data_IF_257844260965
#
_entry.id   IF_257844260965
#
_cell.length_a   1.000
_cell.length_b   1.000
_cell.length_c   1.000
_cell.angle_alpha   90.00
_cell.angle_beta   90.00
_cell.angle_gamma   90.00
#
_symmetry.space_group_name_H-M   'P 1'
#
loop_
_entity.id
_entity.type
_entity.pdbx_description
1 polymer ?
#
# COMPACT_ATOMS: atom_id res chain seq x y z
N UNK A 1 15.71 -25.14 -1.50
CA UNK A 1 14.70 -24.09 -1.33
C UNK A 1 14.09 -22.72 -2.13
N UNK A 2 15.46 -22.60 -3.14
CA UNK A 2 14.75 -21.10 -4.21
C UNK A 2 13.54 -21.68 -5.47
N UNK A 3 13.73 -22.86 -5.70
CA UNK A 3 12.73 -23.56 -6.70
C UNK A 3 11.08 -23.17 -5.79
N UNK A 4 11.32 -23.50 -4.66
CA UNK A 4 9.57 -23.23 -4.21
C UNK A 4 9.17 -22.34 -4.35
N UNK A 5 9.51 -20.78 -4.90
CA UNK A 5 8.66 -19.25 -4.15
C UNK A 5 8.68 -19.15 -5.46
N UNK A 6 9.37 -19.30 -6.77
CA UNK A 6 9.53 -18.87 -7.89
C UNK A 6 8.00 -19.58 -8.56
N UNK A 7 7.66 -20.73 -8.11
CA UNK A 7 6.69 -22.01 -8.37
C UNK A 7 5.32 -21.55 -7.97
N UNK A 8 5.27 -20.72 -6.48
CA UNK A 8 4.19 -20.30 -6.23
C UNK A 8 3.50 -19.12 -7.16
N UNK A 9 4.53 -18.19 -7.63
CA UNK A 9 4.09 -17.09 -8.03
C UNK A 9 3.39 -17.06 -9.33
N UNK A 10 4.34 -18.30 -10.29
CA UNK A 10 3.77 -18.39 -11.38
C UNK A 10 2.10 -19.08 -11.78
N UNK A 11 2.47 -20.35 -10.74
CA UNK A 11 0.94 -21.36 -10.31
C UNK A 11 0.29 -20.09 -10.05
N UNK A 12 0.31 -18.90 -9.28
CA UNK A 12 -0.88 -17.86 -8.78
C UNK A 12 -1.55 -17.35 -10.32
N UNK A 13 -0.25 -16.83 -11.48
CA UNK A 13 -0.90 -16.31 -12.34
C UNK A 13 -1.28 -16.78 -13.27
N UNK A 14 -1.39 -18.00 -13.55
CA UNK A 14 -2.20 -18.98 -14.31
C UNK A 14 -3.38 -19.41 -13.60
N UNK A 15 -3.73 -19.29 -12.64
CA UNK A 15 -5.52 -19.50 -12.46
C UNK A 15 -5.75 -17.96 -11.71
N UNK A 16 -5.24 -16.55 -12.18
CA UNK A 16 -5.54 -15.46 -12.33
C UNK A 16 -6.07 -14.37 -13.48
N UNK A 17 -7.62 -14.46 -12.96
CA UNK A 17 -8.69 -13.46 -14.23
C UNK A 17 -7.57 -11.85 -14.49
N UNK A 18 -6.74 -11.73 -13.94
CA UNK A 18 -6.35 -10.46 -13.53
C UNK A 18 -5.29 -10.32 -15.09
N UNK A 19 -5.19 -9.34 -15.41
CA UNK A 19 -3.95 -8.41 -16.23
C UNK A 19 -2.84 -8.52 -15.25
N UNK A 20 -1.70 -8.68 -15.73
CA UNK A 20 -0.36 -8.09 -15.26
C UNK A 20 0.44 -7.78 -16.05
N UNK A 21 1.53 -7.10 -15.29
CA UNK A 21 3.03 -6.63 -15.47
C UNK A 21 4.03 -7.50 -15.00
N UNK A 22 4.58 -8.01 -15.60
CA UNK A 22 5.73 -9.11 -14.86
C UNK A 22 6.75 -8.57 -15.37
N UNK A 23 8.01 -8.43 -13.86
CA UNK A 23 8.98 -7.31 -14.39
C UNK A 23 10.57 -8.65 -13.90
N UNK A 24 11.29 -8.06 -14.13
CA UNK A 24 12.18 -9.46 -13.26
C UNK A 24 12.52 -9.20 -11.54
N UNK A 25 12.65 -8.08 -11.23
CA UNK A 25 12.59 -7.72 -9.78
C UNK A 25 11.19 -7.43 -9.23
N UNK A 26 10.03 -7.55 -9.97
CA UNK A 26 8.14 -7.01 -9.52
C UNK A 26 7.39 -7.67 -10.19
N UNK A 27 6.55 -7.61 -9.80
CA UNK A 27 4.95 -7.85 -10.45
C UNK A 27 3.96 -6.78 -10.12
N UNK A 28 2.94 -6.52 -11.32
CA UNK A 28 2.35 -5.44 -10.96
C UNK A 28 0.80 -6.19 -11.51
N UNK A 29 -0.47 -6.13 -10.67
CA UNK A 29 -1.51 -6.49 -11.36
C UNK A 29 -2.30 -4.99 -11.82
N UNK A 30 -2.57 -5.29 -13.13
CA UNK A 30 -3.25 -3.63 -13.72
C UNK A 30 -4.35 -3.65 -12.86
N UNK A 31 -5.51 -4.35 -12.19
CA UNK A 31 -6.14 -4.09 -11.39
C UNK A 31 -5.67 -2.92 -10.17
N UNK A 32 -6.02 -2.21 -9.78
CA UNK A 32 -5.74 -1.62 -8.65
C UNK A 32 -3.98 -0.54 -9.02
N UNK A 33 -3.48 -1.07 -9.92
CA UNK A 33 -2.18 -0.64 -10.22
C UNK A 33 -1.34 -1.21 -8.90
N UNK A 34 -1.56 -2.87 -8.93
CA UNK A 34 -1.42 -3.17 -7.29
C UNK A 34 0.25 -4.03 -7.52
N UNK A 35 1.27 -3.49 -7.09
CA UNK A 35 2.25 -3.94 -6.90
C UNK A 35 1.85 -5.27 -5.73
N UNK A 36 2.22 -6.34 -6.33
CA UNK A 36 1.96 -7.59 -5.87
C UNK A 36 3.56 -8.01 -4.72
N UNK A 37 4.38 -8.09 -6.08
CA UNK A 37 5.98 -8.62 -5.33
C UNK A 37 6.60 -7.25 -5.88
N UNK A 38 7.83 -7.08 -4.84
CA UNK A 38 9.26 -6.91 -5.13
C UNK A 38 10.44 -7.33 -4.17
N UNK A 39 11.25 -7.77 -5.09
CA UNK A 39 12.02 -9.08 -4.70
C UNK A 39 13.66 -8.35 -4.79
N UNK A 40 14.20 -7.03 -4.04
CA UNK A 40 15.59 -6.43 -3.89
C UNK A 40 16.20 -7.79 -3.13
N UNK A 41 17.48 -7.62 -3.53
CA UNK A 41 18.15 -9.10 -2.67
C UNK A 41 17.76 -10.52 -3.15
N UNK A 42 16.95 -10.47 -4.29
CA UNK A 42 16.74 -11.92 -4.31
C UNK A 42 15.38 -12.13 -3.06
N UNK A 43 15.08 -11.90 -2.25
CA UNK A 43 14.00 -12.11 -1.56
C UNK A 43 12.67 -11.05 -1.46
N UNK A 44 11.77 -11.55 -1.42
CA UNK A 44 10.43 -10.90 -1.27
C UNK A 44 10.42 -10.02 0.46
N UNK A 45 10.39 -8.31 -0.33
CA UNK A 45 10.14 -7.61 0.71
C UNK A 45 8.64 -7.21 0.70
N UNK A 46 7.68 -7.84 -0.49
CA UNK A 46 6.40 -7.32 0.00
C UNK A 46 5.38 -8.50 0.67
N UNK A 47 4.84 -8.62 1.72
CA UNK A 47 3.78 -9.86 1.84
C UNK A 47 2.87 -10.15 0.83
N UNK A 48 2.54 -11.42 0.52
CA UNK A 48 1.30 -11.62 -0.10
C UNK A 48 0.73 -12.28 0.41
N UNK A 49 -0.66 -12.53 0.58
CA UNK A 49 -1.44 -13.96 1.21
C UNK A 49 -1.61 -14.62 0.58
N UNK A 50 -0.87 -16.13 0.73
CA UNK A 50 -1.43 -17.21 0.15
C UNK A 50 -3.13 -17.57 -0.34
N UNK A 51 -3.65 -17.09 -0.11
CA UNK A 51 -5.27 -17.35 0.31
C UNK A 51 -5.58 -15.87 -0.43
N UNK A 52 -5.55 -15.14 -0.77
CA UNK A 52 -5.64 -13.73 -2.00
C UNK A 52 -6.19 -14.46 -3.22
N UNK A 53 -7.71 -14.04 -3.03
CA UNK A 53 -8.34 -14.44 -4.29
C UNK A 53 -7.78 -12.92 -5.58
N UNK A 54 -7.49 -13.42 -6.53
CA UNK A 54 -7.34 -12.79 -8.04
C UNK A 54 -7.96 -12.87 -8.94
N UNK A 55 -9.24 -12.24 -8.09
CA UNK A 55 -10.38 -11.98 -9.13
C UNK A 55 -10.60 -10.21 -9.36
N UNK A 56 -11.25 -10.57 -10.57
CA UNK A 56 -11.23 -9.45 -10.96
C UNK A 56 -12.86 -8.77 -9.95
N UNK A 57 -12.20 -7.54 -9.41
CA UNK A 57 -12.92 -6.85 -8.57
C UNK A 57 -13.03 -6.79 -7.45
N UNK A 58 -12.39 -8.04 -7.07
CA UNK A 58 -11.81 -8.65 -5.25
C UNK A 58 -10.58 -8.02 -5.25
N UNK A 59 -10.58 -7.26 -3.95
CA UNK A 59 -9.02 -6.85 -3.41
C UNK A 59 -8.06 -7.83 -3.38
N UNK A 60 -7.26 -7.72 -3.81
CA UNK A 60 -5.79 -8.43 -3.22
C UNK A 60 -5.38 -7.99 -1.83
N UNK A 61 -5.37 -8.90 -1.10
CA UNK A 61 -4.58 -9.05 0.09
C UNK A 61 -2.95 -9.21 -0.02
N UNK A 62 -2.44 -8.32 0.59
CA UNK A 62 -1.25 -8.04 0.52
C UNK A 62 -0.51 -6.73 -0.59
N UNK A 63 0.68 -6.97 -0.79
CA UNK A 63 1.21 -6.14 -1.49
C UNK A 63 1.20 -4.45 -1.38
N UNK A 64 0.67 -3.75 -2.13
CA UNK A 64 0.45 -2.47 -2.23
C UNK A 64 -0.87 -1.57 -2.61
N UNK A 65 -2.01 -2.34 -1.85
CA UNK A 65 -3.47 -1.85 -2.43
C UNK A 65 -3.09 -0.25 -2.48
N UNK A 66 -4.05 0.49 -3.23
CA UNK A 66 -4.17 1.82 -3.47
C UNK A 66 -5.11 2.00 -3.15
N UNK A 67 -5.76 2.74 -1.84
CA UNK A 67 -6.75 3.31 -1.38
C UNK A 67 -7.13 4.65 -1.99
N UNK A 68 -7.81 4.70 -2.64
CA UNK A 68 -8.76 6.23 -3.31
C UNK A 68 -9.88 6.24 -3.48
N UNK A 69 -10.78 6.96 -3.31
CA UNK A 69 -10.82 8.73 -2.89
C UNK A 69 -11.08 8.91 -1.63
N UNK A 70 -11.32 7.59 -1.01
CA UNK A 70 -11.46 7.95 0.45
C UNK A 70 -11.03 6.31 1.27
N UNK A 71 -10.57 6.82 2.52
CA UNK A 71 -10.30 5.70 3.66
C UNK A 71 -11.09 5.44 4.44
N UNK A 72 -11.07 4.04 4.62
CA UNK A 72 -12.05 3.39 5.46
C UNK A 72 -13.46 3.24 5.13
N UNK A 73 -14.48 3.28 5.56
CA UNK A 73 -15.97 3.37 5.29
C UNK A 73 -16.55 4.54 4.45
N UNK A 74 -16.91 3.97 3.22
CA UNK A 74 -17.64 5.45 2.40
C UNK A 74 -18.88 5.95 3.46
N UNK A 75 -18.56 7.36 4.15
CA UNK A 75 -19.63 7.66 5.05
C UNK A 75 -20.99 8.12 4.18
N UNK A 76 -21.27 7.97 2.75
CA UNK A 76 -22.33 8.34 2.66
C UNK A 76 -22.42 6.98 1.67
N UNK A 77 -21.90 5.43 2.27
CA UNK A 77 -22.51 4.06 1.58
C UNK A 77 -22.92 3.98 0.15
N UNK A 78 -21.58 5.11 -0.75
CA UNK A 78 -21.99 4.71 -2.18
C UNK A 78 -20.88 3.81 -2.72
N UNK A 79 -20.10 3.60 -1.94
CA UNK A 79 -18.88 2.74 -2.57
C UNK A 79 -18.25 1.61 -1.53
N UNK A 80 -17.35 0.83 -2.23
CA UNK A 80 -16.79 -0.30 -0.94
C UNK A 80 -15.30 0.55 0.08
N UNK A 81 -15.09 0.07 0.83
CA UNK A 81 -14.32 0.39 1.87
C UNK A 81 -12.88 0.18 1.52
N UNK A 82 -12.66 1.57 1.93
CA UNK A 82 -11.02 1.94 1.08
C UNK A 82 -11.55 3.03 -0.35
N UNK A 83 -12.19 3.09 -1.08
CA UNK A 83 -12.71 3.42 -2.18
C UNK A 83 -12.37 2.65 -3.35
N UNK A 84 -12.98 2.70 -5.04
CA UNK A 84 -13.00 1.72 -5.94
C UNK A 84 -11.68 1.48 -6.62
N UNK A 85 -10.13 2.59 -6.73
CA UNK A 85 -8.75 2.31 -7.01
C UNK A 85 -8.51 1.15 -6.82
N UNK A 86 -8.08 0.04 -6.28
CA UNK A 86 -8.15 -1.35 -5.83
C UNK A 86 -8.88 -2.42 -6.73
N UNK A 87 -10.35 -2.09 -7.11
CA UNK A 87 -10.85 -2.58 -7.60
C UNK A 87 -10.97 -2.56 -9.28
N UNK A 88 -10.42 -1.78 -9.59
CA UNK A 88 -11.06 -1.17 -10.77
C UNK A 88 -9.39 -1.59 -11.88
N UNK A 89 -9.48 -1.83 -13.01
CA UNK A 89 -8.61 -1.73 -14.22
C UNK A 89 -7.73 -0.58 -14.37
N UNK A 90 -6.17 -0.57 -13.95
CA UNK A 90 -5.89 0.67 -14.68
C UNK A 90 -5.35 0.38 -16.02
N UNK A 91 -5.02 1.53 -16.72
CA UNK A 91 -4.38 1.31 -18.32
C UNK A 91 -2.58 1.48 -18.07
N UNK A 92 -2.11 0.00 -18.49
CA UNK A 92 -0.47 0.66 -18.56
C UNK A 92 -0.38 1.20 -19.77
N UNK A 93 0.19 2.71 -19.38
CA UNK A 93 0.72 3.23 -20.15
C UNK A 93 1.96 3.35 -20.82
N UNK A 94 3.00 2.61 -19.96
CA UNK A 94 4.81 2.05 -20.33
C UNK A 94 4.46 1.30 -19.43
N UNK A 95 5.84 0.09 -19.97
CA UNK A 95 6.31 -0.56 -19.07
C UNK A 95 7.87 -1.33 -19.70
N UNK A 96 8.65 -1.53 -19.04
CA UNK A 96 9.80 -2.15 -19.54
C UNK A 96 11.38 -1.56 -18.83
N UNK A 97 12.25 -1.88 -19.25
CA UNK A 97 13.44 -1.29 -18.58
C UNK A 97 13.65 0.08 -19.08
N UNK A 98 13.89 0.79 -17.67
CA UNK A 98 13.65 2.18 -17.73
C UNK A 98 15.32 2.63 -17.59
N UNK A 99 15.56 3.76 -17.64
CA UNK A 99 16.37 4.55 -17.41
C UNK A 99 18.02 3.89 -17.21
N UNK A 100 18.69 4.02 -16.68
CA UNK A 100 20.40 3.60 -16.21
C UNK A 100 20.42 2.18 -15.34
N UNK A 101 21.05 1.74 -14.77
CA UNK A 101 21.45 0.39 -13.43
C UNK A 101 20.62 -0.70 -14.01
N UNK A 102 19.69 -0.99 -15.00
CA UNK A 102 18.76 -2.18 -14.97
C UNK A 102 17.72 -2.47 -14.43
N UNK A 103 17.06 -1.00 -13.86
CA UNK A 103 16.08 -1.04 -13.32
C UNK A 103 14.59 -1.34 -14.20
N UNK A 104 13.44 -1.03 -13.69
CA UNK A 104 12.66 -1.58 -14.87
C UNK A 104 11.30 -0.76 -14.21
N UNK A 105 10.41 0.30 -15.01
CA UNK A 105 9.69 1.28 -14.44
C UNK A 105 7.87 0.80 -15.15
N UNK A 106 7.16 0.90 -14.45
CA UNK A 106 5.56 0.85 -15.25
C UNK A 106 4.91 1.80 -15.09
N UNK A 107 3.98 2.56 -15.71
CA UNK A 107 3.35 4.09 -15.78
C UNK A 107 2.27 3.66 -15.89
N UNK A 108 1.13 3.36 -14.76
CA UNK A 108 -0.73 3.40 -15.21
C UNK A 108 -1.25 4.54 -15.04
N UNK A 109 -2.00 4.38 -15.75
CA UNK A 109 -3.66 5.32 -15.22
C UNK A 109 -4.83 5.21 -15.01
N UNK A 110 -5.34 5.75 -13.78
CA UNK A 110 -7.07 6.03 -13.96
C UNK A 110 -7.76 6.95 -14.32
N UNK A 111 -8.84 7.27 -14.79
CA UNK A 111 -9.31 8.19 -15.43
C UNK A 111 -10.82 7.84 -14.89
N UNK A 112 -11.46 9.20 -14.40
CA UNK A 112 -12.93 8.60 -14.26
C UNK A 112 -13.93 8.46 -15.05
N UNK A 113 -14.41 7.56 -15.02
CA UNK A 113 -15.71 7.15 -15.46
C UNK A 113 -16.94 7.21 -15.28
N UNK A 114 -17.61 6.52 -15.65
CA UNK A 114 -19.68 6.49 -15.37
C UNK A 114 -19.73 5.80 -14.08
N UNK A 115 -18.62 5.01 -14.02
CA UNK A 115 -18.65 3.74 -13.08
C UNK A 115 -18.74 3.92 -11.52
N UNK A 116 -17.37 5.23 -11.81
CA UNK A 116 -16.40 5.58 -10.91
C UNK A 116 -16.95 6.71 -10.40
N UNK A 117 -18.14 8.35 -11.61
CA UNK A 117 -18.49 8.89 -10.97
C UNK A 117 -19.86 8.58 -10.16
N UNK A 118 -20.61 7.92 -10.39
CA UNK A 118 -21.59 7.20 -10.01
C UNK A 118 -21.28 6.73 -8.09
N UNK A 119 -20.16 6.66 -8.11
CA UNK A 119 -19.68 6.60 -6.73
C UNK A 119 -19.18 7.82 -6.13
N UNK A 120 -18.23 8.57 -6.98
CA UNK A 120 -17.81 9.90 -6.53
C UNK A 120 -17.60 10.55 -7.51
N UNK A 121 -18.59 11.53 -7.15
CA UNK A 121 -19.18 12.89 -8.85
C UNK A 121 -18.30 13.62 -9.25
N UNK A 122 -16.90 13.07 -9.51
CA UNK A 122 -15.38 14.07 -10.08
C UNK A 122 -14.77 13.61 -10.81
N UNK A 123 -14.51 14.57 -11.90
CA UNK A 123 -13.90 14.03 -13.18
C UNK A 123 -12.26 14.14 -12.53
N UNK A 124 -11.41 13.03 -12.41
CA UNK A 124 -10.39 12.92 -12.18
C UNK A 124 -9.13 12.18 -13.23
N UNK A 125 -7.71 12.14 -12.74
CA UNK A 125 -6.99 11.62 -13.45
C UNK A 125 -6.11 10.80 -12.57
N UNK A 126 -6.19 9.71 -12.33
CA UNK A 126 -4.80 9.05 -11.01
C UNK A 126 -3.72 8.67 -11.75
N UNK A 127 -2.27 8.83 -11.48
CA UNK A 127 -1.43 7.89 -12.17
C UNK A 127 -0.91 7.21 -10.88
N UNK A 128 0.27 6.06 -11.31
CA UNK A 128 0.81 5.34 -10.52
C UNK A 128 2.45 5.00 -11.45
N UNK A 129 3.36 5.89 -10.67
CA UNK A 129 4.46 5.59 -11.44
C UNK A 129 5.42 5.01 -10.69
N UNK A 130 6.08 3.53 -11.45
CA UNK A 130 6.84 2.42 -10.27
C UNK A 130 7.83 1.75 -10.86
N UNK A 131 9.22 2.30 -9.92
CA UNK A 131 10.55 2.14 -10.41
C UNK A 131 10.45 0.92 -9.49
N UNK A 132 11.21 0.10 -9.49
CA UNK A 132 11.95 -1.11 -9.58
C UNK A 132 12.91 -1.53 -9.78
N UNK A 133 14.17 -1.37 -8.44
CA UNK A 133 15.36 -1.51 -8.07
C UNK A 133 16.22 -2.19 -7.26
N UNK A 134 17.13 -1.87 -6.58
CA UNK A 134 16.87 -1.94 -5.19
C UNK A 134 16.48 -1.04 -4.16
N UNK A 135 15.62 -0.37 -4.80
CA UNK A 135 14.52 0.38 -3.95
C UNK A 135 13.79 0.19 -5.11
N UNK A 136 12.28 0.53 -4.21
CA UNK A 136 10.83 0.74 -4.67
C UNK A 136 10.59 2.19 -4.79
N UNK A 137 10.62 2.43 -5.77
CA UNK A 137 10.25 3.95 -5.58
C UNK A 137 8.65 4.23 -6.50
N UNK A 138 7.83 4.75 -5.84
CA UNK A 138 6.18 4.79 -6.29
C UNK A 138 5.92 6.24 -6.41
N UNK A 139 5.71 6.75 -7.31
CA UNK A 139 4.63 7.96 -7.32
C UNK A 139 3.24 8.14 -7.47
N UNK A 140 2.40 8.02 -6.49
CA UNK A 140 1.10 8.13 -6.95
C UNK A 140 0.40 10.06 -7.43
N UNK A 141 -0.15 9.84 -7.82
CA UNK A 141 -0.78 11.29 -8.43
C UNK A 141 -2.19 11.64 -8.78
N UNK A 142 -2.79 12.42 -8.25
CA UNK A 142 -3.74 12.76 -8.42
C UNK A 142 -4.43 14.26 -9.14
N UNK A 143 -5.28 14.32 -9.99
CA UNK A 143 -5.17 15.27 -10.96
C UNK A 143 -7.11 15.66 -11.12
N UNK A 144 -7.03 17.06 -10.65
CA UNK A 144 -9.00 17.75 -10.89
C UNK A 144 -8.77 17.90 -12.03
N UNK A 145 -9.58 16.64 -12.80
CA UNK A 145 -9.68 17.38 -14.29
C UNK A 145 -11.40 17.61 -14.65
N UNK A 146 -11.70 18.52 -13.52
CA UNK A 146 -13.39 18.91 -13.55
C UNK A 146 -13.67 20.39 -13.64
N UNK A 147 -14.31 20.78 -13.44
CA UNK A 147 -14.75 22.51 -13.48
C UNK A 147 -15.19 22.85 -11.97
N UNK A 148 -15.02 21.90 -11.17
CA UNK A 148 -15.21 22.43 -9.57
C UNK A 148 -13.95 21.57 -8.52
N UNK A 149 -13.72 22.01 -7.26
CA UNK A 149 -12.84 21.75 -6.40
C UNK A 149 -13.71 20.74 -6.03
N UNK A 150 -12.71 19.47 -5.81
CA UNK A 150 -12.90 18.28 -4.73
C UNK A 150 -11.77 17.57 -3.66
N UNK A 151 -12.17 17.10 -2.69
CA UNK A 151 -11.24 16.83 -1.80
C UNK A 151 -11.10 15.42 -1.82
N UNK A 152 -10.34 14.25 -1.43
CA UNK A 152 -10.02 12.90 -1.30
C UNK A 152 -9.22 12.33 -0.32
N UNK A 153 -8.85 11.51 -0.07
CA UNK A 153 -7.71 10.85 1.07
C UNK A 153 -7.31 10.14 -0.05
N UNK A 154 -6.40 9.62 0.10
CA UNK A 154 -5.42 8.59 -0.73
C UNK A 154 -4.18 7.89 0.39
N UNK A 155 -4.04 6.37 -0.04
CA UNK A 155 -3.06 5.70 1.38
C UNK A 155 -2.62 4.39 -0.06
N UNK A 156 -0.97 4.36 0.03
CA UNK A 156 -0.35 3.16 -0.40
C UNK A 156 -0.60 2.24 0.67
N UNK A 157 -1.52 0.78 1.02
CA UNK A 157 -1.70 0.08 1.91
C UNK A 157 -0.50 -0.64 2.23
N UNK A 158 0.80 -0.84 2.09
CA UNK A 158 1.90 -1.51 2.00
C UNK A 158 1.74 -2.65 2.93
N UNK A 159 2.07 -3.71 2.65
CA UNK A 159 2.17 -4.83 3.36
C UNK A 159 3.90 -5.36 3.24
N UNK A 160 4.78 -4.81 4.50
CA UNK A 160 5.87 -5.12 4.38
C UNK A 160 6.22 -6.88 4.97
N UNK A 161 6.57 -7.17 4.22
CA UNK A 161 7.06 -8.80 4.65
C UNK A 161 8.17 -8.88 5.97
N UNK A 162 7.81 -9.93 7.02
CA UNK A 162 8.50 -9.71 8.09
C UNK A 162 8.83 -11.20 8.42
N UNK A 163 9.38 -12.08 9.41
CA UNK A 163 10.05 -13.31 9.83
C UNK A 163 9.19 -13.20 10.63
N UNK A 164 8.35 -12.32 11.79
CA UNK A 164 7.86 -12.34 12.82
C UNK A 164 7.44 -11.44 13.45
N UNK A 165 6.22 -10.51 12.97
CA UNK A 165 5.77 -9.37 13.36
C UNK A 165 6.03 -8.89 14.95
N UNK A 166 6.20 -9.95 15.80
CA UNK A 166 5.94 -9.84 17.19
C UNK A 166 7.42 -9.69 17.93
N UNK A 167 8.66 -9.99 17.12
CA UNK A 167 9.70 -9.70 17.14
C UNK A 167 10.52 -8.20 16.80
N UNK A 168 9.77 -7.42 15.47
CA UNK A 168 10.01 -6.60 15.02
C UNK A 168 9.90 -5.88 15.73
N UNK A 169 10.43 -3.99 15.77
CA UNK A 169 10.61 -2.82 15.75
C UNK A 169 10.16 -1.97 14.68
N UNK A 170 9.42 -0.89 14.97
CA UNK A 170 9.38 -0.18 14.41
C UNK A 170 9.63 1.77 15.49
N UNK A 171 10.43 2.45 14.10
CA UNK A 171 10.92 3.35 14.55
C UNK A 171 10.27 4.54 13.62
N UNK A 172 10.97 5.26 14.08
CA UNK A 172 10.40 7.05 13.31
C UNK A 172 8.89 7.48 13.95
N UNK A 173 8.26 7.16 14.72
CA UNK A 173 7.03 7.48 15.06
C UNK A 173 6.92 7.63 16.86
N UNK A 174 7.98 7.50 17.31
CA UNK A 174 8.33 8.33 19.02
C UNK A 174 7.47 9.42 19.23
N UNK A 175 6.38 9.00 20.43
CA UNK A 175 6.12 10.46 21.17
C UNK A 175 4.97 11.19 20.15
N UNK A 176 4.87 10.94 18.50
CA UNK A 176 3.51 10.97 17.99
C UNK A 176 2.07 10.66 18.34
N UNK A 177 1.38 11.63 18.06
CA UNK A 177 0.12 11.85 18.30
C UNK A 177 -0.64 11.06 17.47
N UNK A 178 -1.45 9.89 17.53
CA UNK A 178 -2.45 8.77 16.81
C UNK A 178 -3.77 8.53 17.29
N UNK A 179 -4.71 8.52 15.66
CA UNK A 179 -5.93 8.06 16.39
C UNK A 179 -5.90 6.59 16.08
N UNK A 180 -5.98 5.83 17.10
CA UNK A 180 -6.14 4.60 17.55
C UNK A 180 -7.58 3.76 17.61
N UNK A 181 -7.61 2.98 16.49
CA UNK A 181 -9.22 2.46 16.35
C UNK A 181 -9.37 1.28 17.26
N UNK A 182 -8.14 0.89 17.54
CA UNK A 182 -8.70 -0.61 18.79
C UNK A 182 -9.20 -0.23 19.55
N UNK A 183 -8.94 1.61 20.02
CA UNK A 183 -9.49 2.19 21.07
C UNK A 183 -10.93 3.34 20.56
N UNK A 184 -11.48 2.94 20.12
CA UNK A 184 -12.20 3.86 19.22
C UNK A 184 -12.25 4.86 18.75
N UNK A 185 -10.91 4.81 18.14
CA UNK A 185 -10.31 6.20 16.93
C UNK A 185 -9.85 7.50 18.15
N UNK A 186 -9.63 6.78 19.58
CA UNK A 186 -9.23 7.86 20.86
C UNK A 186 -8.20 8.66 20.04
N UNK A 187 -7.64 9.49 20.45
CA UNK A 187 -6.70 10.33 20.28
C UNK A 187 -4.89 9.79 21.08
N UNK A 188 -4.60 9.14 21.09
CA UNK A 188 -3.70 8.63 21.89
C UNK A 188 -1.96 9.39 21.48
N UNK A 189 -1.23 9.32 22.78
CA UNK A 189 0.05 9.30 22.18
C UNK A 189 1.70 8.17 22.25
N UNK A 190 1.55 8.37 21.39
CA UNK A 190 2.71 6.65 21.30
C UNK A 190 3.75 7.07 21.86
N UNK A 191 4.27 5.80 22.39
CA UNK A 191 5.54 5.72 23.34
C UNK A 191 6.64 6.57 22.72
N UNK A 192 7.91 6.68 23.76
CA UNK A 192 9.04 6.71 23.88
C UNK A 192 10.08 6.21 22.84
N UNK A 193 9.82 5.10 22.69
CA UNK A 193 10.91 3.85 22.30
C UNK A 193 9.95 3.60 21.41
N UNK A 194 10.65 3.00 20.02
CA UNK A 194 10.02 1.91 19.08
C UNK A 194 9.24 1.32 19.11
N UNK A 195 8.14 0.78 18.28
CA UNK A 195 6.85 0.29 18.39
C UNK A 195 7.17 -0.94 18.55
N UNK A 196 6.46 -1.66 19.29
CA UNK A 196 6.61 -3.43 19.35
C UNK A 196 5.09 -4.02 19.37
N UNK A 197 4.85 -5.10 18.44
CA UNK A 197 3.78 -5.92 18.25
C UNK A 197 3.46 -7.05 18.83
N UNK A 198 2.70 -7.07 19.74
CA UNK A 198 2.14 -8.33 20.45
C UNK A 198 0.74 -8.89 20.05
N UNK A 199 0.18 -7.80 19.35
CA UNK A 199 -1.13 -8.33 19.37
C UNK A 199 -2.05 -7.56 18.28
N UNK A 200 -3.38 -7.07 18.19
CA UNK A 200 -3.71 -5.97 17.15
C UNK A 200 -3.15 -4.89 16.92
N UNK A 201 -2.94 -3.94 16.73
CA UNK A 201 -2.57 -2.74 16.39
C UNK A 201 -3.24 -1.68 14.63
N UNK A 202 -3.69 -0.72 15.56
CA UNK A 202 -4.45 -0.23 14.11
C UNK A 202 -4.39 1.29 13.96
N UNK A 203 -3.25 1.94 14.01
CA UNK A 203 -3.16 3.24 14.43
C UNK A 203 -2.83 4.14 13.18
N UNK A 204 -3.54 5.53 13.08
CA UNK A 204 -3.39 6.41 12.19
C UNK A 204 -2.47 7.70 12.83
N UNK A 205 -1.28 8.10 12.43
CA UNK A 205 -0.46 9.44 12.86
C UNK A 205 -0.73 10.30 11.45
N UNK A 206 -1.36 11.25 12.16
CA UNK A 206 -1.61 12.48 10.94
C UNK A 206 -0.95 13.55 11.15
N UNK A 207 0.14 14.46 10.01
CA UNK A 207 0.51 15.60 9.98
C UNK A 207 2.31 15.25 10.61
N UNK A 208 2.46 13.52 9.98
CA UNK A 208 3.69 12.91 10.18
C UNK A 208 4.27 12.25 8.80
N UNK A 209 5.57 13.21 8.06
CA UNK A 209 6.34 12.85 7.47
C UNK A 209 7.47 12.02 7.33
N UNK A 210 7.48 12.02 8.56
CA UNK A 210 8.75 10.99 8.90
C UNK A 210 9.05 9.82 8.64
N UNK A 211 10.13 9.72 8.13
CA UNK A 211 10.57 7.82 7.51
C UNK A 211 10.29 6.69 8.89
N UNK A 212 9.84 6.07 8.28
CA UNK A 212 9.68 4.68 9.60
C UNK A 212 10.77 4.00 8.95
N UNK A 213 11.27 3.15 10.43
CA UNK A 213 12.26 2.02 10.22
C UNK A 213 12.09 0.58 10.91
N UNK A 214 11.96 -0.46 9.98
CA UNK A 214 11.02 -1.55 10.07
C UNK A 214 12.01 -2.13 10.40
N UNK A 215 13.05 -2.61 11.47
CA UNK A 215 13.65 -3.80 11.77
C UNK A 215 13.12 -5.34 12.06
N UNK A 216 13.63 -6.27 11.46
CA UNK A 216 13.14 -7.63 11.44
C UNK A 216 14.42 -8.35 11.60
N UNK A 217 14.53 -8.94 13.33
CA UNK A 217 15.90 -9.65 13.55
C UNK A 217 15.41 -11.30 12.70
N UNK A 218 14.60 -11.33 12.84
CA UNK A 218 14.56 -12.74 11.99
C UNK A 218 14.82 -13.18 10.34
N UNK A 219 14.44 -12.22 9.32
CA UNK A 219 14.89 -12.33 8.17
C UNK A 219 16.12 -11.36 8.29
N UNK A 220 16.94 -10.86 9.11
CA UNK A 220 17.97 -10.12 9.48
C UNK A 220 18.07 -8.82 8.47
N UNK A 221 17.09 -8.13 8.40
CA UNK A 221 16.88 -7.18 7.43
C UNK A 221 16.22 -5.79 8.27
N UNK A 222 16.58 -5.00 7.78
CA UNK A 222 15.89 -3.55 7.81
C UNK A 222 15.18 -2.93 6.60
N UNK A 223 13.45 -2.39 6.88
CA UNK A 223 13.09 -2.09 5.61
C UNK A 223 12.45 -0.73 6.26
N UNK A 224 13.00 0.27 5.19
CA UNK A 224 12.97 1.92 5.62
C UNK A 224 11.53 2.37 4.25
N UNK A 225 10.70 3.06 5.19
CA UNK A 225 9.84 3.44 4.24
C UNK A 225 9.55 5.29 4.50
N UNK A 226 10.37 5.94 2.97
CA UNK A 226 10.58 7.21 3.13
C UNK A 226 9.23 7.96 2.36
N UNK A 227 8.89 9.14 2.70
CA UNK A 227 7.84 9.50 1.86
C UNK A 227 8.22 10.98 1.85
N UNK A 228 7.11 11.61 0.88
CA UNK A 228 7.23 13.27 0.38
C UNK A 228 6.06 13.49 0.06
N UNK A 229 5.04 14.19 0.01
CA UNK A 229 3.90 14.76 -0.19
C UNK A 229 2.78 13.87 0.37
N UNK A 230 2.78 12.77 1.27
CA UNK A 230 2.12 11.80 2.51
C UNK A 230 2.53 12.27 4.09
N UNK A 231 1.02 12.94 4.33
CA UNK A 231 1.33 13.68 5.86
C UNK A 231 0.66 12.38 6.64
N UNK A 232 0.73 11.57 6.39
CA UNK A 232 -0.12 10.47 7.20
C UNK A 232 0.62 8.97 7.00
N UNK A 233 1.05 8.04 8.52
CA UNK A 233 1.43 7.11 8.43
C UNK A 233 0.59 6.62 9.06
N UNK A 234 0.04 5.58 8.74
CA UNK A 234 -0.85 3.90 9.10
C UNK A 234 0.09 2.85 9.34
N UNK A 235 -0.09 2.44 10.60
CA UNK A 235 0.75 1.24 10.92
C UNK A 235 -0.36 0.05 11.25
N UNK A 236 -0.61 -1.10 10.55
CA UNK A 236 -1.41 -2.03 10.90
C UNK A 236 -0.86 -3.66 10.90
N UNK A 237 -1.34 -4.26 12.28
CA UNK A 237 -1.36 -5.61 11.91
C UNK A 237 -2.75 -6.01 12.85
N UNK A 238 -3.24 -7.28 12.14
CA UNK A 238 -4.71 -7.73 12.76
C UNK A 238 -4.44 -8.55 14.18
N UNK A 239 -3.17 -8.97 14.77
CA UNK A 239 -3.19 -9.77 15.18
C UNK A 239 -3.99 -11.24 15.08
N UNK A 240 -3.80 -12.18 15.99
CA UNK A 240 -4.24 -13.56 16.23
C UNK A 240 -6.07 -13.48 15.99
N UNK A 241 -6.36 -12.75 16.92
CA UNK A 241 -7.89 -12.58 16.97
C UNK A 241 -8.74 -12.16 15.84
N UNK A 242 -8.35 -10.99 15.43
CA UNK A 242 -8.85 -10.08 14.24
C UNK A 242 -8.65 -11.52 12.72
N UNK A 243 -7.33 -11.72 12.70
CA UNK A 243 -6.59 -12.38 11.36
C UNK A 243 -7.26 -13.47 11.22
N UNK A 244 -8.09 -14.48 12.28
CA UNK A 244 -8.92 -15.65 12.47
C UNK A 244 -10.17 -15.40 11.98
N UNK A 245 -10.69 -13.98 11.96
CA UNK A 245 -11.91 -13.39 11.17
C UNK A 245 -11.79 -13.56 9.87
N UNK A 246 -10.57 -13.54 9.47
CA UNK A 246 -9.87 -12.84 7.72
C UNK A 246 -9.76 -13.52 7.15
N UNK A 247 -11.12 -14.72 6.03
CA UNK A 247 -10.82 -15.61 5.50
C UNK A 247 -9.59 -15.45 4.29
N UNK A 248 -9.27 -14.83 4.21
CA UNK A 248 -8.34 -14.34 3.12
C UNK A 248 -7.18 -14.01 3.50
N UNK A 249 -6.76 -14.13 4.98
CA UNK A 249 -5.31 -13.98 5.37
C UNK A 249 -5.45 -15.03 6.54
N UNK A 250 -6.33 -15.65 7.66
CA UNK A 250 -6.10 -16.94 8.12
C UNK A 250 -4.65 -16.81 9.29
N UNK A 251 -3.39 -17.54 9.18
CA UNK A 251 -2.71 -17.63 10.42
C UNK A 251 -1.60 -16.98 9.88
N UNK A 252 -1.41 -16.21 8.57
CA UNK A 252 -0.18 -15.63 8.02
C UNK A 252 -0.20 -14.37 8.87
N UNK A 253 -0.75 -13.77 9.91
CA UNK A 253 -0.84 -12.30 10.60
C UNK A 253 0.92 -12.17 10.65
N UNK A 254 1.31 -12.92 11.48
CA UNK A 254 2.78 -12.86 11.88
C UNK A 254 3.99 -12.32 10.97
N UNK A 255 3.12 -12.70 9.56
CA UNK A 255 4.15 -12.40 8.29
C UNK A 255 4.57 -10.94 7.68
N UNK A 256 3.69 -10.12 8.04
CA UNK A 256 3.99 -8.74 7.99
C UNK A 256 3.35 -7.88 8.83
N UNK A 257 3.87 -6.85 8.50
CA UNK A 257 3.48 -5.03 9.30
C UNK A 257 2.90 -4.66 8.04
N UNK A 258 1.57 -3.70 8.18
CA UNK A 258 1.60 -2.31 7.14
C UNK A 258 2.20 -1.42 7.50
N UNK A 259 2.70 -0.78 7.38
CA UNK A 259 3.35 0.40 7.23
C UNK A 259 3.02 1.44 5.85
N UNK A 260 1.87 2.12 5.95
CA UNK A 260 1.01 2.71 4.71
C UNK A 260 1.62 4.20 5.04
N UNK A 261 1.25 4.79 3.66
CA UNK A 261 1.73 6.14 3.40
C UNK A 261 0.49 6.59 2.63
N UNK A 262 -0.33 7.79 2.93
CA UNK A 262 -0.65 8.55 2.50
C UNK A 262 -1.31 10.03 3.12
N UNK A 263 -2.45 10.22 2.81
CA UNK A 263 -3.11 11.65 3.79
C UNK A 263 -4.63 11.08 3.54
N UNK A 264 -4.48 10.81 4.87
CA UNK A 264 -6.20 10.68 5.26
C UNK A 264 -6.66 11.47 6.64
N UNK A 265 -7.98 11.09 6.57
CA UNK A 265 -8.47 11.84 8.08
C UNK A 265 -8.25 13.46 7.86
N UNK A 266 -7.28 13.81 8.87
CA UNK A 266 -7.29 15.12 8.89
C UNK A 266 -6.36 15.96 7.67
N UNK A 267 -5.02 14.91 7.22
CA UNK A 267 -4.65 15.41 6.07
C UNK A 267 -5.08 15.07 4.97
N UNK A 268 -6.33 14.57 4.34
CA UNK A 268 -7.43 14.92 3.35
C UNK A 268 -6.74 16.30 2.63
N UNK A 269 -6.74 15.83 0.98
CA UNK A 269 -6.43 16.60 -0.04
C UNK A 269 -7.83 17.32 -0.58
N UNK A 270 -6.73 18.73 -0.78
CA UNK A 270 -8.20 19.93 -1.63
C UNK A 270 -7.27 19.86 -2.96
N UNK A 271 -8.08 19.72 -4.26
CA UNK A 271 -7.52 20.22 -5.56
C UNK A 271 -8.71 21.23 -6.25
N UNK A 272 -8.17 22.37 -6.63
CA UNK A 272 -8.78 23.02 -7.00
C UNK A 272 -8.91 22.80 -9.04
N UNK A 273 -9.68 23.19 -9.89
CA UNK A 273 -10.05 22.20 -11.25
C UNK A 273 -8.18 22.86 -11.60
N UNK A 274 -8.02 21.67 -12.07
CA UNK A 274 -6.31 21.99 -13.19
C UNK A 274 -5.57 21.21 -11.51
N UNK A 275 -5.39 21.20 -10.66
CA UNK A 275 -4.53 21.23 -9.69
C UNK A 275 -4.25 19.66 -9.50
N UNK A 276 -2.56 19.20 -9.04
CA UNK A 276 -2.26 17.94 -9.13
C UNK A 276 -1.83 17.71 -7.66
N UNK A 277 -1.99 16.24 -7.07
CA UNK A 277 -0.97 16.29 -6.36
C UNK A 277 -0.54 15.35 -6.50
N UNK A 278 0.94 14.88 -5.61
CA UNK A 278 1.59 13.86 -5.75
C UNK A 278 2.34 13.33 -4.60
N UNK A 279 2.05 12.37 -4.16
CA UNK A 279 2.59 11.48 -3.28
C UNK A 279 3.76 10.59 -3.61
N UNK A 280 4.63 10.80 -3.27
CA UNK A 280 6.02 9.80 -2.93
C UNK A 280 6.61 9.07 -2.27
N UNK A 281 6.35 7.92 -2.65
CA UNK A 281 6.85 6.57 -1.67
C UNK A 281 8.09 5.79 -1.90
N UNK A 282 9.55 5.81 -1.18
CA UNK A 282 10.31 5.17 -1.29
C UNK A 282 10.58 3.66 -0.35
N UNK A 283 10.60 2.53 -0.61
CA UNK A 283 10.71 1.69 0.02
C UNK A 283 12.52 0.88 0.17
N UNK A 284 13.31 0.96 0.98
CA UNK A 284 14.70 0.69 1.24
C UNK A 284 14.55 -0.80 1.36
N UNK A 285 15.40 -1.47 1.59
CA UNK A 285 15.61 -2.71 2.06
C UNK A 285 17.12 -3.02 2.08
N UNK A 286 17.78 -3.09 3.42
CA UNK A 286 19.40 -3.73 3.69
C UNK A 286 19.09 -5.08 4.27
N UNK A 287 19.66 -5.93 4.03
CA UNK A 287 20.76 -6.79 4.83
C UNK A 287 21.47 -6.47 6.11
N UNK A 288 21.32 -7.19 7.29
CA UNK A 288 22.17 -7.08 8.05
C UNK A 288 23.28 -7.79 8.06
#
# INVERSE_FOLDING_TARGET
>A
VAAGVVLVALHNAAMSDLDWVHLRLGDVATQGAHVTRWTPHHEDALFLSSRTKLEKGTPIRGGIPVVFPWFGEDKERRGPSHGFARRVPWTVLSSGAAISNGDEAVLLELCDSDATRAQWPHRFRATMDLVFGAELAIAFSVENRGAEPFSFEALLHTYLRVGDVTKCSLDGLEDAWCKDKTKGNALVRNGTGPMRFDGECDRTFCGNEAACVLTDPVLRRTLTVLKEGARSTVVWTPGASRAAALPDLGDSWPQFLCVESGNVMDDAITLQPGERHVMRVRIECAAD
#
